data_IF_133406840598
#
_entry.id   IF_133406840598
#
_cell.length_a   1.000
_cell.length_b   1.000
_cell.length_c   1.000
_cell.angle_alpha   90.00
_cell.angle_beta   90.00
_cell.angle_gamma   90.00
#
_symmetry.space_group_name_H-M   'P 1'
#
loop_
_entity.id
_entity.type
_entity.pdbx_description
1 polymer ?
#
# COMPACT_ATOMS: atom_id res chain seq x y z
N UNK A 1 -9.68 12.68 8.47
CA UNK A 1 -8.44 11.79 7.67
C UNK A 1 -8.77 10.36 7.19
N UNK A 2 -8.14 10.32 5.98
CA UNK A 2 -8.67 8.58 5.59
C UNK A 2 -7.43 7.45 5.71
N UNK A 3 -8.48 6.63 6.51
CA UNK A 3 -7.16 5.45 6.73
C UNK A 3 -7.61 4.30 5.64
N UNK A 4 -7.12 3.25 5.23
CA UNK A 4 -7.46 2.66 4.05
C UNK A 4 -5.95 1.33 4.45
N UNK A 5 -6.05 0.66 2.99
CA UNK A 5 -4.83 -0.41 2.71
C UNK A 5 -4.93 -1.10 1.92
N UNK A 6 -3.94 -1.61 1.17
CA UNK A 6 -4.22 -2.25 -0.11
C UNK A 6 -3.50 -3.87 0.33
N UNK A 7 -4.00 -5.09 -0.16
CA UNK A 7 -3.25 -5.94 0.00
C UNK A 7 -2.83 -6.40 -1.21
N UNK A 8 -1.12 -6.75 -1.65
CA UNK A 8 -0.33 -7.51 -2.57
C UNK A 8 -0.21 -8.51 -2.44
N UNK A 9 -0.80 -9.27 -3.24
CA UNK A 9 -0.62 -10.55 -3.47
C UNK A 9 0.90 -10.67 -3.47
N UNK A 10 1.55 -12.61 -3.51
CA UNK A 10 2.69 -13.03 -3.92
C UNK A 10 4.04 -11.85 -4.20
N UNK A 11 4.31 -11.42 -2.64
CA UNK A 11 5.38 -10.27 -2.18
C UNK A 11 6.04 -11.63 -1.77
N UNK A 12 7.70 -11.59 -1.96
CA UNK A 12 8.30 -12.39 -2.14
C UNK A 12 9.86 -12.18 -0.87
N UNK A 13 9.95 -10.52 -1.38
CA UNK A 13 10.77 -9.80 -0.84
C UNK A 13 10.38 -8.70 -0.23
N UNK A 14 11.05 -7.81 0.94
CA UNK A 14 11.15 -6.87 1.36
C UNK A 14 11.46 -5.28 0.64
N UNK A 15 11.93 -6.15 -0.23
CA UNK A 15 12.08 -4.71 -1.45
C UNK A 15 11.14 -4.26 -1.66
N UNK A 16 10.36 -5.61 -2.51
CA UNK A 16 9.29 -4.91 -2.99
C UNK A 16 8.04 -4.48 -1.91
N UNK A 17 8.27 -4.70 -0.67
CA UNK A 17 7.32 -3.52 0.11
C UNK A 17 7.78 -2.16 0.15
N UNK A 18 9.03 -1.80 -0.13
CA UNK A 18 9.52 -0.73 -0.11
C UNK A 18 8.98 0.33 -1.33
N UNK A 19 9.39 -0.43 -2.35
CA UNK A 19 8.57 0.07 -3.40
C UNK A 19 7.17 0.42 -3.70
N UNK A 20 6.02 -0.53 -3.28
CA UNK A 20 4.93 -0.03 -3.04
C UNK A 20 4.64 1.33 -1.77
N UNK A 21 5.44 1.12 -1.39
CA UNK A 21 5.41 2.02 0.16
C UNK A 21 5.69 3.49 -0.87
N UNK A 22 6.80 3.40 -1.77
CA UNK A 22 7.05 4.68 -2.22
C UNK A 22 5.93 5.35 -2.98
N UNK A 23 5.21 4.20 -4.08
CA UNK A 23 3.83 4.64 -4.88
C UNK A 23 3.27 5.41 -4.49
N UNK A 24 2.62 4.84 -2.93
CA UNK A 24 1.39 5.21 -2.15
C UNK A 24 2.43 6.64 -1.51
N UNK A 25 3.65 6.91 -1.14
CA UNK A 25 4.05 8.11 -0.63
C UNK A 25 3.77 9.47 -1.87
N UNK A 26 4.20 8.94 -3.06
CA UNK A 26 4.43 10.23 -4.24
C UNK A 26 3.12 10.47 -4.59
N UNK A 27 1.88 9.59 -4.38
CA UNK A 27 0.17 9.68 -4.83
C UNK A 27 -0.07 10.87 -3.69
N UNK A 28 0.29 10.83 -2.60
CA UNK A 28 0.23 11.89 -1.24
C UNK A 28 0.22 11.01 -0.42
N UNK A 29 0.00 9.80 -0.37
CA UNK A 29 -0.32 9.09 1.50
C UNK A 29 0.69 9.11 2.19
N UNK A 30 0.49 8.82 3.24
CA UNK A 30 1.18 8.59 4.27
C UNK A 30 0.95 7.03 5.18
N UNK A 31 2.56 6.03 4.54
CA UNK A 31 2.38 4.63 4.99
C UNK A 31 2.35 4.62 6.30
N UNK A 32 1.50 4.69 6.94
CA UNK A 32 1.43 3.49 8.84
C UNK A 32 2.24 2.48 8.87
N UNK A 33 2.28 1.51 8.39
CA UNK A 33 2.72 0.12 8.43
C UNK A 33 2.40 -0.87 7.47
N UNK A 34 2.97 -2.10 7.59
CA UNK A 34 2.71 -3.30 6.93
C UNK A 34 2.32 -4.31 7.44
N UNK A 35 1.26 -5.33 7.39
CA UNK A 35 1.30 -6.53 7.90
C UNK A 35 1.24 -7.86 7.09
N UNK A 36 2.29 -8.92 7.55
CA UNK A 36 1.72 -10.62 6.25
C UNK A 36 0.70 -11.04 6.90
N UNK A 37 0.32 -11.73 6.25
CA UNK A 37 -1.27 -12.20 6.14
C UNK A 37 -0.70 -14.09 5.62
N UNK A 38 -1.85 -14.93 6.16
CA UNK A 38 -1.37 -15.77 5.89
C UNK A 38 -0.72 -16.83 6.77
N UNK A 39 -0.47 -18.18 6.02
CA UNK A 39 0.11 -19.34 7.07
C UNK A 39 1.82 -18.76 6.45
N UNK A 40 1.83 -18.68 4.95
CA UNK A 40 2.73 -18.66 3.92
C UNK A 40 3.45 -17.54 4.08
N UNK A 41 2.96 -16.42 4.21
CA UNK A 41 3.12 -15.19 4.72
C UNK A 41 3.41 -14.32 2.88
N UNK A 42 2.56 -15.03 2.22
CA UNK A 42 2.61 -14.76 0.58
C UNK A 42 2.10 -13.23 0.51
N UNK A 43 1.20 -12.90 0.99
CA UNK A 43 0.55 -11.64 0.85
C UNK A 43 1.00 -10.19 2.46
N UNK A 44 0.88 -9.51 1.31
CA UNK A 44 1.21 -8.00 2.19
C UNK A 44 0.26 -7.37 2.38
N UNK A 45 -0.20 -6.66 3.37
CA UNK A 45 -1.24 -5.50 3.82
C UNK A 45 -0.50 -4.24 4.04
N UNK A 46 -0.73 -3.39 3.26
CA UNK A 46 0.57 -1.87 3.36
C UNK A 46 -0.91 -1.09 4.10
N UNK A 47 -0.88 -0.56 5.18
CA UNK A 47 -1.48 0.30 5.83
C UNK A 47 -1.29 1.88 5.41
N UNK A 48 -1.91 2.83 5.25
CA UNK A 48 -2.10 4.09 4.90
C UNK A 48 -2.91 4.88 5.14
N UNK A 49 -2.87 6.70 5.39
CA UNK A 49 -3.52 7.43 5.51
C UNK A 49 -3.75 8.82 4.69
N UNK A 50 -4.66 8.95 4.19
CA UNK A 50 -4.42 10.24 3.28
C UNK A 50 -5.55 11.40 3.43
N UNK A 51 -5.41 12.84 3.66
CA UNK A 51 -5.53 13.99 4.66
C UNK A 51 -6.91 13.94 3.52
N UNK A 52 -7.59 13.65 2.08
CA UNK A 52 -8.65 13.93 1.31
C UNK A 52 -8.88 12.65 0.28
N UNK A 53 -9.88 12.57 0.10
CA UNK A 53 -10.54 11.30 -0.74
C UNK A 53 -10.28 11.85 -2.08
N UNK A 54 -9.75 12.85 -2.50
CA UNK A 54 -8.92 13.20 -4.13
C UNK A 54 -7.77 12.34 -3.92
N UNK A 55 -6.69 12.92 -2.39
CA UNK A 55 -5.47 12.24 -2.41
C UNK A 55 -5.74 10.66 -1.92
N UNK A 56 -6.96 10.07 -1.58
CA UNK A 56 -7.19 8.55 -1.73
C UNK A 56 -6.89 8.16 -2.84
N UNK A 57 -7.98 8.51 -4.14
CA UNK A 57 -7.85 8.00 -5.00
C UNK A 57 -6.95 8.03 -5.79
N UNK A 58 -6.07 9.07 -5.86
CA UNK A 58 -4.69 9.07 -6.49
C UNK A 58 -3.85 7.83 -6.31
N UNK A 59 -3.93 7.49 -4.73
CA UNK A 59 -3.39 6.62 -4.11
C UNK A 59 -3.86 5.20 -4.95
N UNK A 60 -5.07 4.99 -4.84
CA UNK A 60 -5.65 3.84 -5.41
C UNK A 60 -5.35 3.39 -6.72
N UNK A 61 -5.72 4.99 -7.68
CA UNK A 61 -5.11 4.86 -9.34
C UNK A 61 -3.61 4.33 -9.52
N UNK A 62 -2.39 4.69 -8.46
CA UNK A 62 -1.05 4.81 -8.61
C UNK A 62 -1.18 2.98 -8.36
N UNK A 63 -1.54 2.39 -7.39
CA UNK A 63 -1.40 1.31 -6.70
C UNK A 63 -2.00 0.27 -7.73
N UNK A 64 -3.18 1.11 -8.68
CA UNK A 64 -3.72 -0.23 -9.76
C UNK A 64 -3.29 -0.61 -10.70
N UNK A 65 -2.06 0.56 -11.04
CA UNK A 65 -1.57 0.04 -11.93
C UNK A 65 -0.24 -1.33 -11.92
N UNK A 66 -0.03 -1.47 -10.70
CA UNK A 66 0.91 -2.50 -10.15
C UNK A 66 0.15 -3.63 -9.76
N UNK A 67 -1.17 -3.29 -9.38
CA UNK A 67 -1.97 -4.78 -8.86
C UNK A 67 -3.27 -5.15 -10.36
#
# INVERSE_FOLDING_TARGET
>A
MIKDYFEVPDIEHDGDIEHFKGIIQDAGGIVTGHSWSGDDGDNCYIFYRCSSREELEKVKSAMEEFL
#
